data_IF_167813760579
#
_entry.id   IF_167813760579
#
_cell.length_a   1.000
_cell.length_b   1.000
_cell.length_c   1.000
_cell.angle_alpha   90.00
_cell.angle_beta   90.00
_cell.angle_gamma   90.00
#
_symmetry.space_group_name_H-M   'P 1'
#
loop_
_entity.id
_entity.type
_entity.pdbx_description
1 polymer ?
#
# COMPACT_ATOMS: atom_id res chain seq x y z
N UNK A 1 -4.63 -12.41 -11.21
CA UNK A 1 -3.27 -11.83 -10.51
C UNK A 1 -3.68 -10.65 -9.00
N UNK A 2 -3.39 -11.09 -8.06
CA UNK A 2 -3.75 -10.64 -6.99
C UNK A 2 -2.59 -9.37 -6.40
N UNK A 3 -3.24 -8.12 -6.13
CA UNK A 3 -2.27 -7.20 -5.86
C UNK A 3 -2.98 -6.48 -4.51
N UNK A 4 -1.88 -5.65 -3.78
CA UNK A 4 -2.47 -4.92 -2.82
C UNK A 4 -1.67 -3.27 -3.04
N UNK A 5 -2.35 -2.18 -2.92
CA UNK A 5 -1.65 -1.01 -2.95
C UNK A 5 -1.52 -0.21 -1.64
N UNK A 6 0.16 0.63 -1.86
CA UNK A 6 0.51 1.41 -0.77
C UNK A 6 -0.38 2.33 -0.52
N UNK A 7 0.12 2.74 0.74
CA UNK A 7 -0.74 4.66 1.05
C UNK A 7 -0.33 5.64 -0.05
N UNK A 8 0.65 5.85 -0.70
CA UNK A 8 1.08 6.86 -1.94
C UNK A 8 -0.16 6.31 -2.66
N UNK A 9 -0.14 5.40 -3.48
CA UNK A 9 -1.53 5.34 -4.60
C UNK A 9 -2.79 5.95 -3.86
N UNK A 10 -2.82 5.07 -2.94
CA UNK A 10 -4.49 5.53 -2.20
C UNK A 10 -4.51 6.95 -2.11
N UNK A 11 -3.92 7.65 -1.33
CA UNK A 11 -3.78 8.92 -1.24
C UNK A 11 -3.59 10.32 -2.48
N UNK A 12 -2.95 9.05 -3.35
CA UNK A 12 -2.97 9.82 -5.04
C UNK A 12 -4.40 9.94 -5.39
N UNK A 13 -4.88 8.76 -5.62
CA UNK A 13 -5.72 8.89 -6.22
C UNK A 13 -7.34 8.83 -5.51
N UNK A 14 -7.18 9.13 -4.25
CA UNK A 14 -7.95 10.41 -3.36
C UNK A 14 -8.15 11.75 -3.83
N UNK A 15 -6.76 12.14 -3.93
CA UNK A 15 -6.50 13.87 -3.97
C UNK A 15 -6.40 14.28 -5.14
N UNK A 16 -5.94 13.55 -6.00
CA UNK A 16 -6.00 13.36 -8.11
C UNK A 16 -6.91 12.97 -8.82
N UNK A 17 -7.83 12.40 -7.87
CA UNK A 17 -9.00 11.53 -9.16
C UNK A 17 -8.05 11.15 -10.40
N UNK A 18 -7.52 10.99 -10.59
CA UNK A 18 -6.35 10.33 -12.38
C UNK A 18 -7.46 9.62 -12.73
N UNK A 19 -8.05 10.00 -13.95
CA UNK A 19 -8.88 9.45 -14.94
C UNK A 19 -8.47 7.84 -15.26
N UNK A 20 -7.08 7.64 -15.79
CA UNK A 20 -6.28 7.02 -16.23
C UNK A 20 -6.28 5.18 -15.15
N UNK A 21 -5.88 5.88 -13.77
CA UNK A 21 -5.79 4.66 -12.36
C UNK A 21 -7.43 4.59 -12.27
N UNK A 22 -8.41 5.61 -12.37
CA UNK A 22 -9.95 4.88 -11.91
C UNK A 22 -10.57 4.02 -13.25
N UNK A 23 -10.00 4.85 -14.61
CA UNK A 23 -10.90 3.08 -15.56
C UNK A 23 -9.60 2.07 -14.87
N UNK A 24 -8.52 1.92 -14.98
CA UNK A 24 -7.84 1.26 -14.80
C UNK A 24 -8.55 -0.23 -13.58
N UNK A 25 -8.34 0.33 -12.31
CA UNK A 25 -9.52 -0.10 -11.10
C UNK A 25 -10.50 -0.77 -11.24
N UNK A 26 -11.08 -0.08 -12.83
CA UNK A 26 -12.74 -0.21 -12.76
C UNK A 26 -12.65 -1.80 -13.52
N UNK A 27 -11.54 -2.43 -13.64
CA UNK A 27 -11.02 -3.28 -14.75
C UNK A 27 -10.55 -4.52 -13.72
N UNK A 28 -10.36 -4.07 -12.57
CA UNK A 28 -10.12 -5.20 -11.73
C UNK A 28 -11.25 -5.44 -11.01
N UNK A 29 -11.47 -6.99 -10.54
CA UNK A 29 -12.32 -8.00 -9.98
C UNK A 29 -11.99 -7.08 -7.99
N UNK A 30 -13.43 -6.44 -7.59
CA UNK A 30 -12.74 -6.09 -5.55
C UNK A 30 -11.80 -7.29 -4.92
N UNK A 31 -12.51 -9.05 -5.46
CA UNK A 31 -11.51 -9.91 -5.21
C UNK A 31 -9.81 -9.77 -5.43
N UNK A 32 -9.60 -9.14 -6.07
CA UNK A 32 -8.18 -8.99 -6.59
C UNK A 32 -7.38 -8.17 -6.47
N UNK A 33 -7.79 -7.60 -5.48
CA UNK A 33 -6.94 -6.01 -4.88
C UNK A 33 -7.74 -6.46 -3.04
N UNK A 34 -7.15 -6.19 -2.25
CA UNK A 34 -6.83 -5.88 -0.93
C UNK A 34 -5.82 -4.84 -0.12
N UNK A 35 -6.35 -4.13 0.83
CA UNK A 35 -5.18 -3.44 1.48
C UNK A 35 -5.14 -3.83 2.65
N UNK A 36 -3.66 -3.62 3.42
CA UNK A 36 -3.30 -4.21 4.63
C UNK A 36 -4.38 -3.14 5.90
N UNK A 37 -4.17 -3.47 6.89
CA UNK A 37 -4.79 -2.88 7.85
C UNK A 37 -3.44 -1.64 8.09
N UNK A 38 -2.46 -2.03 7.50
CA UNK A 38 -1.32 -0.44 7.95
C UNK A 38 -1.67 0.58 6.73
N UNK A 39 -2.12 0.06 5.77
CA UNK A 39 -2.56 1.25 4.94
C UNK A 39 -3.73 1.85 4.97
N UNK A 40 -4.33 0.99 5.63
CA UNK A 40 -5.60 1.91 6.50
C UNK A 40 -5.51 2.87 7.43
N UNK A 41 -4.57 2.23 8.28
CA UNK A 41 -4.62 3.46 9.66
C UNK A 41 -3.67 4.64 9.06
N UNK A 42 -2.84 4.34 7.88
CA UNK A 42 -2.10 5.86 7.37
C UNK A 42 -2.88 6.53 7.27
N UNK A 43 -3.93 6.12 5.82
CA UNK A 43 -5.12 6.94 5.52
C UNK A 43 -6.10 7.97 6.24
N UNK A 44 -5.98 7.10 7.36
CA UNK A 44 -7.04 7.69 8.72
C UNK A 44 -5.98 8.74 9.33
N UNK A 45 -4.79 8.23 9.77
CA UNK A 45 -4.13 9.12 10.46
C UNK A 45 -4.16 10.85 9.71
N UNK A 46 -4.05 10.26 7.87
CA UNK A 46 -3.65 11.45 6.99
C UNK A 46 -5.07 12.40 6.96
N UNK A 47 -6.39 11.45 7.58
CA UNK A 47 -7.78 12.36 7.53
C UNK A 47 -7.93 13.14 8.62
N UNK A 48 -7.08 12.31 9.83
CA UNK A 48 -7.45 12.88 11.10
C UNK A 48 -6.50 14.20 11.23
N UNK A 49 -5.07 13.78 10.75
CA UNK A 49 -3.89 15.38 10.91
C UNK A 49 -4.70 16.04 10.16
N UNK A 50 -5.91 16.33 8.64
CA UNK A 50 -6.03 17.52 8.19
C UNK A 50 -7.58 17.95 8.51
N UNK A 51 -8.17 17.27 9.05
CA UNK A 51 -9.11 17.73 10.10
C UNK A 51 -10.17 17.90 9.32
N UNK A 52 -10.19 17.22 8.03
CA UNK A 52 -11.27 18.10 7.12
C UNK A 52 -12.74 16.69 6.95
N UNK A 53 -13.49 16.91 7.39
CA UNK A 53 -14.57 15.89 7.19
C UNK A 53 -14.83 15.49 5.86
N UNK A 54 -15.10 16.08 4.89
CA UNK A 54 -14.86 15.89 3.83
C UNK A 54 -13.78 14.57 3.54
N UNK A 55 -12.81 14.84 3.30
CA UNK A 55 -11.71 14.37 3.46
C UNK A 55 -11.83 12.57 4.53
N UNK A 56 -12.15 12.68 5.46
CA UNK A 56 -12.73 11.79 6.31
C UNK A 56 -13.29 10.76 5.11
N UNK A 57 -14.69 11.57 4.81
CA UNK A 57 -15.54 10.53 4.39
C UNK A 57 -15.04 9.97 3.41
N UNK A 58 -14.37 10.55 2.22
CA UNK A 58 -13.56 10.04 0.97
C UNK A 58 -13.02 9.01 1.68
N UNK A 59 -12.27 9.02 2.97
CA UNK A 59 -10.95 8.24 3.02
C UNK A 59 -11.71 6.68 3.43
N UNK A 60 -13.10 7.06 4.09
CA UNK A 60 -13.83 6.04 4.51
C UNK A 60 -14.48 4.93 3.23
N UNK A 61 -15.06 6.08 2.42
CA UNK A 61 -16.02 5.55 1.53
C UNK A 61 -14.96 4.59 0.36
N UNK A 62 -13.44 5.21 0.21
CA UNK A 62 -12.36 4.34 -0.30
C UNK A 62 -12.18 2.90 0.22
N UNK A 63 -11.94 3.10 1.64
CA UNK A 63 -11.58 1.93 2.28
C UNK A 63 -13.26 0.55 2.59
N UNK A 64 -14.22 0.94 2.34
CA UNK A 64 -15.37 0.52 2.26
C UNK A 64 -15.39 -0.62 1.46
N UNK A 65 -14.94 -0.02 -0.18
CA UNK A 65 -14.46 -0.58 -1.74
C UNK A 65 -13.86 -2.01 -1.41
N UNK A 66 -12.97 -2.10 -0.17
CA UNK A 66 -11.91 -3.08 -0.54
C UNK A 66 -12.22 -4.04 0.86
N UNK A 67 -11.40 -5.13 0.78
CA UNK A 67 -11.09 -5.85 2.26
C UNK A 67 -9.68 -5.40 2.40
N UNK A 68 -9.88 -4.96 3.87
CA UNK A 68 -8.67 -4.84 4.98
C UNK A 68 -8.42 -5.79 5.48
N UNK A 69 -6.91 -6.92 5.11
CA UNK A 69 -6.92 -7.50 5.99
C UNK A 69 -5.78 -7.28 7.26
N UNK A 70 -5.87 -7.83 8.24
CA UNK A 70 -4.92 -7.41 9.18
C UNK A 70 -3.52 -8.14 9.56
N UNK A 71 -2.64 -6.90 9.63
CA UNK A 71 -1.35 -7.78 9.65
C UNK A 71 -0.71 -8.52 10.35
N UNK A 72 -0.43 -10.01 9.01
CA UNK A 72 -0.15 -11.27 9.47
C UNK A 72 1.11 -11.80 10.45
N UNK A 73 1.26 -12.63 11.19
CA UNK A 73 2.08 -13.36 12.04
C UNK A 73 3.42 -13.37 11.04
N UNK A 74 2.99 -13.96 10.25
CA UNK A 74 3.74 -14.27 8.74
C UNK A 74 4.94 -13.05 8.09
N UNK A 75 3.65 -11.99 7.91
CA UNK A 75 4.92 -10.52 7.76
C UNK A 75 6.11 -10.48 8.61
N UNK A 76 5.86 -11.19 10.37
CA UNK A 76 7.25 -10.98 11.11
C UNK A 76 8.33 -11.62 10.53
N UNK A 77 8.03 -12.15 9.86
CA UNK A 77 9.53 -13.40 9.28
C UNK A 77 10.11 -12.26 8.06
N UNK A 78 8.74 -11.63 7.06
CA UNK A 78 9.35 -11.37 6.14
C UNK A 78 9.85 -9.58 6.09
N UNK A 79 9.61 -9.16 7.36
CA UNK A 79 9.66 -7.66 8.19
C UNK A 79 11.16 -7.82 9.04
N UNK A 80 11.37 -8.88 9.39
CA UNK A 80 12.72 -9.35 10.03
C UNK A 80 14.26 -9.02 9.18
N UNK A 81 13.29 -9.64 7.76
CA UNK A 81 14.57 -10.23 6.60
C UNK A 81 14.73 -9.38 5.87
N UNK A 82 13.51 -8.55 5.79
CA UNK A 82 14.05 -7.30 4.45
C UNK A 82 14.73 -5.79 5.60
N UNK A 83 14.12 -5.60 6.37
CA UNK A 83 14.66 -4.75 7.20
C UNK A 83 15.89 -4.99 7.45
N UNK A 84 16.48 -5.92 7.82
CA UNK A 84 17.95 -6.37 8.15
C UNK A 84 18.99 -5.98 7.00
N UNK A 85 18.36 -6.59 5.72
CA UNK A 85 19.04 -6.36 4.46
C UNK A 85 18.94 -4.95 4.03
N UNK A 86 17.89 -4.07 4.17
CA UNK A 86 18.03 -2.60 3.80
C UNK A 86 19.08 -1.65 4.71
N UNK A 87 19.11 -2.29 6.09
CA UNK A 87 20.12 -1.36 6.58
C UNK A 87 21.65 -1.95 6.46
N UNK A 88 21.80 -3.44 6.02
CA UNK A 88 23.51 -4.03 5.32
C UNK A 88 23.42 -3.49 4.11
N UNK A 89 22.39 -2.93 3.58
CA UNK A 89 22.87 -2.07 2.06
C UNK A 89 23.10 -0.98 2.29
N UNK A 90 22.62 -0.10 3.09
CA UNK A 90 22.80 1.20 3.60
C UNK A 90 21.58 1.78 3.14
N UNK A 91 20.35 0.74 2.84
CA UNK A 91 19.04 1.59 1.93
C UNK A 91 18.08 1.63 2.51
N UNK A 92 17.78 2.62 3.82
CA UNK A 92 16.35 2.22 4.00
C UNK A 92 15.41 2.95 3.54
N UNK A 93 14.28 2.86 4.21
CA UNK A 93 12.95 3.24 3.49
C UNK A 93 12.11 3.21 4.79
N UNK A 94 10.81 3.58 4.50
CA UNK A 94 10.17 4.37 5.77
C UNK A 94 9.81 2.77 6.59
N UNK A 95 9.14 3.31 8.10
CA UNK A 95 8.86 2.05 8.37
C UNK A 95 7.31 1.32 8.47
N UNK A 96 6.83 2.18 7.83
CA UNK A 96 5.28 1.95 7.53
C UNK A 96 5.66 0.69 6.14
N UNK A 97 6.04 1.60 5.37
CA UNK A 97 6.43 0.62 3.74
C UNK A 97 7.11 -0.37 4.48
N UNK A 98 7.82 -0.67 5.22
CA UNK A 98 8.26 -1.55 5.54
C UNK A 98 7.78 -3.01 6.17
N UNK A 99 6.90 -2.34 6.50
CA UNK A 99 5.42 -3.25 7.13
C UNK A 99 4.61 -3.51 5.89
N UNK A 100 4.48 -2.33 5.19
CA UNK A 100 3.67 -2.77 4.06
C UNK A 100 3.83 -3.66 3.13
N UNK A 101 4.96 -3.76 2.75
CA UNK A 101 6.64 -4.47 1.88
C UNK A 101 5.86 -5.91 2.56
N UNK A 102 6.29 -6.04 3.82
CA UNK A 102 6.28 -7.82 4.32
C UNK A 102 4.98 -8.13 4.33
N UNK A 103 3.64 -7.22 4.17
CA UNK A 103 2.51 -8.40 4.03
C UNK A 103 2.69 -8.38 2.84
N UNK A 104 2.86 -7.79 1.87
CA UNK A 104 2.45 -8.33 0.50
C UNK A 104 3.57 -9.40 0.09
N UNK A 105 4.97 -9.33 0.61
CA UNK A 105 5.37 -10.55 0.61
C UNK A 105 4.57 -11.56 1.08
N UNK A 106 4.56 -11.72 2.36
CA UNK A 106 3.62 -12.82 3.13
C UNK A 106 2.56 -13.29 2.44
N UNK A 107 1.75 -12.12 1.48
CA UNK A 107 0.62 -13.15 1.04
C UNK A 107 0.90 -12.87 -0.18
N UNK A 108 1.86 -13.08 -1.00
CA UNK A 108 2.61 -13.50 -2.00
C UNK A 108 2.07 -13.04 -3.20
N UNK A 109 1.84 -11.69 -2.97
CA UNK A 109 1.10 -10.60 -4.28
C UNK A 109 1.93 -9.62 -4.50
N UNK A 110 1.64 -8.56 -5.57
CA UNK A 110 1.84 -7.65 -6.33
C UNK A 110 2.10 -6.51 -5.51
N UNK A 111 2.62 -5.29 -5.06
CA UNK A 111 2.58 -4.28 -4.55
C UNK A 111 2.23 -3.15 -5.89
N UNK A 112 1.16 -2.50 -5.49
CA UNK A 112 1.11 -1.18 -6.57
C UNK A 112 1.43 0.23 -5.75
N UNK A 113 2.10 0.74 -5.96
CA UNK A 113 2.64 2.08 -5.58
C UNK A 113 3.33 3.18 -6.72
N UNK A 114 2.85 4.40 -5.80
CA UNK A 114 3.29 5.31 -6.71
C UNK A 114 5.28 6.02 -6.33
N UNK A 115 5.75 4.99 -5.17
CA UNK A 115 7.18 5.08 -4.74
C UNK A 115 7.90 3.69 -5.74
N UNK A 116 8.11 2.82 -6.98
CA UNK A 116 8.48 1.84 -7.13
C UNK A 116 9.76 2.19 -6.56
N UNK A 117 10.67 3.73 -6.97
CA UNK A 117 12.32 3.85 -6.32
C UNK A 117 12.49 2.94 -5.12
N UNK A 118 11.47 3.13 -4.34
CA UNK A 118 11.71 2.91 -3.01
C UNK A 118 11.35 1.00 -2.56
N UNK A 119 10.45 0.81 -3.18
CA UNK A 119 9.91 -0.14 -3.07
C UNK A 119 10.81 -1.52 -4.13
N UNK A 120 11.51 -1.08 -4.69
CA UNK A 120 12.25 -1.73 -5.65
C UNK A 120 13.64 -2.17 -4.91
N UNK A 121 14.28 -1.98 -3.61
CA UNK A 121 15.18 -1.95 -2.91
C UNK A 121 14.59 -3.15 -1.84
N UNK A 122 13.13 -3.87 -1.88
CA UNK A 122 12.75 -5.07 -1.05
C UNK A 122 13.02 -6.01 -1.89
N UNK A 123 14.13 -7.17 -1.48
CA UNK A 123 14.16 -8.21 -2.64
C UNK A 123 13.23 -9.46 -2.24
N UNK A 124 12.82 -9.61 -3.65
CA UNK A 124 11.73 -10.58 -3.82
C UNK A 124 10.05 -9.87 -3.73
N UNK A 125 10.39 -8.60 -3.65
CA UNK A 125 8.72 -8.29 -3.49
C UNK A 125 8.12 -7.62 -5.22
N UNK A 126 7.35 -8.00 -5.79
CA UNK A 126 6.76 -7.57 -7.04
C UNK A 126 6.22 -6.19 -6.86
N UNK A 127 6.23 -5.23 -7.72
CA UNK A 127 6.26 -4.11 -7.53
C UNK A 127 5.79 -3.59 -9.30
N UNK A 128 4.42 -2.79 -8.96
CA UNK A 128 3.83 -2.15 -10.03
C UNK A 128 3.62 -0.68 -9.70
N UNK A 129 4.00 0.34 -10.67
CA UNK A 129 3.82 0.97 -11.33
C UNK A 129 2.92 2.08 -11.41
N UNK A 130 1.63 2.50 -11.47
CA UNK A 130 0.58 2.48 -11.95
C UNK A 130 0.62 4.53 -12.66
N UNK A 131 1.58 5.32 -11.98
CA UNK A 131 1.30 6.58 -12.02
C UNK A 131 2.00 7.02 -13.33
N UNK A 132 1.63 7.59 -14.65
CA UNK A 132 2.18 7.88 -15.36
C UNK A 132 2.90 9.55 -14.87
#
# INVERSE_FOLDING_TARGET
MIRTLDTSICSYILRRHPASMLERFARIHPSQVWLSAIVAAELRFGASKLGSPRFSAAVEGWLAGFTIKPWPVEATHHYARLRADLQRAGQPIGGMDMLIAAHALAEDCALVTNNAREFHRVPGLAVEEWAD
#
